data_IF_129509555845
#
_entry.id   IF_129509555845
#
_cell.length_a   1.000
_cell.length_b   1.000
_cell.length_c   1.000
_cell.angle_alpha   90.00
_cell.angle_beta   90.00
_cell.angle_gamma   90.00
#
_symmetry.space_group_name_H-M   'P 1'
#
loop_
_entity.id
_entity.type
_entity.pdbx_description
1 polymer ?
#
# COMPACT_ATOMS: atom_id res chain seq x y z
N UNK A 1 17.35 7.28 9.47
CA UNK A 1 17.67 6.24 10.44
C UNK A 1 16.60 4.59 10.13
N UNK A 2 16.26 4.11 9.28
CA UNK A 2 15.17 3.32 9.71
C UNK A 2 15.85 2.01 9.85
N UNK A 3 16.96 1.35 10.21
CA UNK A 3 16.76 -0.30 10.51
C UNK A 3 17.28 -0.78 11.71
N UNK A 4 16.44 -0.72 12.87
CA UNK A 4 16.67 -1.81 13.96
C UNK A 4 15.38 -2.24 14.14
N UNK A 5 14.76 -2.91 13.62
CA UNK A 5 13.63 -3.77 13.34
C UNK A 5 13.74 -4.87 13.36
N UNK A 6 14.80 -5.97 13.19
CA UNK A 6 15.54 -7.41 13.30
C UNK A 6 15.98 -8.05 13.84
N UNK A 7 16.13 -8.15 15.00
CA UNK A 7 16.71 -9.22 15.71
C UNK A 7 15.75 -10.22 16.53
N UNK A 8 14.58 -10.53 15.85
CA UNK A 8 14.09 -11.50 15.71
C UNK A 8 15.03 -13.02 15.20
N UNK A 9 15.58 -13.97 15.39
CA UNK A 9 15.84 -15.07 15.10
C UNK A 9 15.16 -15.50 14.09
N UNK A 10 15.84 -15.06 12.59
CA UNK A 10 15.19 -15.11 11.12
C UNK A 10 14.88 -16.27 11.12
N UNK A 11 13.80 -17.25 10.36
CA UNK A 11 13.36 -18.61 10.22
C UNK A 11 14.52 -18.99 9.48
N UNK A 12 15.06 -20.17 9.74
CA UNK A 12 16.02 -20.70 7.94
C UNK A 12 15.35 -20.78 7.06
N UNK A 13 15.89 -20.67 6.07
CA UNK A 13 15.77 -20.44 4.77
C UNK A 13 14.72 -21.56 4.00
N UNK A 14 13.23 -21.71 3.70
CA UNK A 14 12.51 -22.78 2.95
C UNK A 14 13.35 -24.00 2.01
N UNK A 15 13.58 -25.04 2.35
CA UNK A 15 14.09 -26.27 1.49
C UNK A 15 13.59 -26.61 0.24
N UNK A 16 11.63 -26.28 0.02
CA UNK A 16 10.74 -26.60 -0.57
C UNK A 16 11.11 -25.42 -1.99
N UNK A 17 10.49 -25.72 -2.89
CA UNK A 17 9.82 -25.00 -4.23
C UNK A 17 8.65 -24.35 -4.01
N UNK A 18 8.81 -22.65 -3.99
CA UNK A 18 7.88 -22.04 -3.80
C UNK A 18 6.72 -21.31 -5.03
N UNK A 19 6.20 -21.37 -5.48
CA UNK A 19 5.23 -20.89 -6.53
C UNK A 19 3.89 -20.11 -6.16
N UNK A 20 3.71 -19.28 -7.38
CA UNK A 20 2.13 -18.83 -6.99
C UNK A 20 1.38 -19.73 -6.80
N UNK A 21 0.10 -19.78 -5.68
CA UNK A 21 -0.85 -20.37 -5.12
C UNK A 21 -0.25 -20.95 -3.82
N UNK A 22 0.83 -21.15 -4.01
CA UNK A 22 1.61 -22.28 -2.61
C UNK A 22 1.11 -21.68 -1.30
N UNK A 23 0.83 -23.00 -0.05
CA UNK A 23 0.54 -22.69 1.02
C UNK A 23 1.19 -23.26 2.26
N UNK A 24 1.99 -23.06 2.22
CA UNK A 24 2.62 -23.84 3.82
C UNK A 24 3.39 -22.72 4.69
N UNK A 25 3.67 -23.39 5.63
CA UNK A 25 4.50 -22.48 7.01
C UNK A 25 5.89 -22.31 6.18
N UNK A 26 6.54 -23.08 5.03
CA UNK A 26 7.34 -22.20 4.47
C UNK A 26 7.71 -21.05 3.79
N UNK A 27 6.50 -20.92 2.94
CA UNK A 27 6.05 -19.52 2.56
C UNK A 27 5.62 -18.51 3.69
N UNK A 28 5.78 -18.71 4.51
CA UNK A 28 5.59 -17.57 5.74
C UNK A 28 7.26 -17.67 5.86
N UNK A 29 7.89 -18.32 6.50
CA UNK A 29 9.25 -18.54 6.70
C UNK A 29 9.84 -17.61 5.49
N UNK A 30 9.53 -17.30 4.23
CA UNK A 30 10.02 -17.04 2.85
C UNK A 30 9.80 -15.26 3.13
N UNK A 31 8.27 -14.98 3.72
CA UNK A 31 7.58 -14.20 3.61
C UNK A 31 8.90 -13.09 4.70
N UNK A 32 8.95 -13.88 6.11
CA UNK A 32 9.65 -13.07 6.76
C UNK A 32 11.09 -12.45 6.27
N UNK A 33 11.89 -13.61 5.65
CA UNK A 33 13.13 -13.27 5.63
C UNK A 33 13.64 -12.28 4.34
N UNK A 34 12.58 -12.01 3.41
CA UNK A 34 12.17 -10.96 2.23
C UNK A 34 11.32 -9.77 2.91
N UNK A 35 10.90 -9.50 3.90
CA UNK A 35 10.40 -8.68 4.61
C UNK A 35 11.85 -7.75 5.48
N UNK A 36 13.13 -8.96 6.16
CA UNK A 36 13.82 -8.76 6.76
C UNK A 36 14.92 -8.25 5.86
N UNK A 37 15.04 -8.45 4.59
CA UNK A 37 16.03 -8.29 3.79
C UNK A 37 15.74 -6.76 2.91
N UNK A 38 14.23 -6.62 3.22
CA UNK A 38 14.14 -4.91 2.53
C UNK A 38 13.41 -4.99 1.08
N UNK A 39 13.04 -6.55 0.62
CA UNK A 39 12.24 -6.88 -0.48
C UNK A 39 11.13 -6.92 -0.53
N UNK A 40 10.50 -6.65 0.57
CA UNK A 40 9.00 -6.76 0.94
C UNK A 40 8.75 -6.10 2.29
N UNK A 41 7.71 -5.09 2.12
CA UNK A 41 6.92 -4.70 3.32
C UNK A 41 5.90 -5.21 3.66
N UNK A 42 6.04 -5.36 4.96
CA UNK A 42 5.19 -5.30 6.45
C UNK A 42 3.55 -4.50 5.99
N UNK A 43 3.47 -4.81 4.96
CA UNK A 43 1.61 -4.28 4.77
C UNK A 43 0.99 -3.88 5.58
N UNK A 44 0.17 -3.00 6.09
CA UNK A 44 -0.88 -2.89 6.70
C UNK A 44 -2.02 -3.72 6.87
N UNK A 45 -2.58 -4.57 6.13
CA UNK A 45 -2.96 -5.45 6.48
C UNK A 45 -2.37 -6.97 6.30
N UNK A 46 -2.29 -7.96 7.08
CA UNK A 46 -2.19 -9.14 7.49
C UNK A 46 -1.42 -9.86 6.82
N UNK A 47 -0.60 -9.48 5.57
CA UNK A 47 -0.26 -10.20 4.12
C UNK A 47 1.61 -9.83 4.73
N UNK A 48 1.74 -9.90 5.45
CA UNK A 48 3.29 -10.26 6.17
C UNK A 48 3.22 -11.54 6.96
N UNK A 49 2.17 -11.81 7.57
CA UNK A 49 2.55 -13.24 8.16
C UNK A 49 1.60 -14.84 7.87
N UNK A 50 0.82 -14.08 6.88
CA UNK A 50 0.20 -15.12 5.83
C UNK A 50 0.78 -16.36 5.27
N UNK A 51 0.58 -17.60 5.33
CA UNK A 51 1.06 -19.01 4.49
C UNK A 51 1.08 -18.79 3.24
N UNK A 52 0.51 -17.73 2.36
CA UNK A 52 -0.14 -17.61 0.90
C UNK A 52 1.07 -16.96 0.19
N UNK A 53 1.50 -17.98 -0.75
CA UNK A 53 2.43 -17.49 -1.76
C UNK A 53 1.64 -16.71 -3.05
N UNK A 54 1.29 -15.39 -2.46
CA UNK A 54 0.65 -14.60 -3.43
C UNK A 54 1.21 -13.60 -4.61
N UNK A 55 0.35 -12.73 -5.08
CA UNK A 55 1.38 -11.93 -6.03
C UNK A 55 2.61 -10.95 -5.81
N UNK A 56 2.25 -10.45 -4.36
CA UNK A 56 3.10 -9.75 -3.18
C UNK A 56 4.39 -10.27 -3.65
N UNK A 57 4.28 -11.80 -2.76
CA UNK A 57 5.40 -12.47 -2.62
C UNK A 57 6.49 -12.62 -3.85
N UNK A 58 5.48 -12.90 -5.12
CA UNK A 58 5.87 -13.20 -6.70
C UNK A 58 6.95 -12.34 -6.73
N UNK A 59 6.62 -10.76 -6.62
CA UNK A 59 7.18 -9.73 -7.09
C UNK A 59 8.11 -9.21 -6.28
N UNK A 60 7.91 -9.61 -4.62
CA UNK A 60 9.30 -9.44 -3.96
C UNK A 60 10.60 -10.08 -4.47
N UNK A 61 10.38 -11.41 -4.80
CA UNK A 61 11.07 -12.78 -5.07
C UNK A 61 11.58 -12.38 -6.61
N UNK A 62 11.07 -11.64 -7.19
CA UNK A 62 11.16 -11.21 -9.14
C UNK A 62 12.29 -10.11 -8.44
N UNK A 63 12.36 -9.38 -7.73
CA UNK A 63 13.08 -8.30 -7.12
C UNK A 63 14.28 -8.88 -6.63
N UNK A 64 14.15 -9.89 -5.32
CA UNK A 64 15.79 -10.13 -5.03
C UNK A 64 16.54 -10.97 -6.06
N UNK A 65 15.51 -11.81 -7.15
CA UNK A 65 16.20 -12.61 -8.07
C UNK A 65 16.74 -11.42 -9.23
N UNK A 66 16.28 -10.32 -9.54
CA UNK A 66 17.14 -9.46 -10.07
C UNK A 66 18.29 -8.72 -9.66
N UNK A 67 18.37 -7.85 -8.36
CA UNK A 67 19.48 -7.68 -7.47
C UNK A 67 20.18 -8.50 -7.14
N UNK A 68 20.22 -9.96 -7.63
CA UNK A 68 21.31 -11.19 -6.92
C UNK A 68 21.55 -11.85 -8.55
N UNK A 69 21.18 -11.26 -9.73
CA UNK A 69 21.92 -11.42 -10.81
C UNK A 69 20.97 -13.27 -11.32
N UNK A 70 20.13 -13.34 -10.99
CA UNK A 70 19.83 -14.20 -11.16
C UNK A 70 18.21 -14.01 -12.67
N UNK A 71 19.38 -14.86 -13.67
CA UNK A 71 18.24 -14.02 -15.27
C UNK A 71 17.44 -14.51 -15.54
N UNK A 72 16.76 -15.51 -14.35
CA UNK A 72 14.77 -15.99 -14.79
C UNK A 72 14.24 -15.33 -13.65
N UNK A 73 13.83 -14.39 -13.67
CA UNK A 73 12.81 -13.98 -12.73
C UNK A 73 11.70 -14.24 -12.50
N UNK A 74 11.41 -15.61 -12.30
CA UNK A 74 10.34 -16.64 -12.50
C UNK A 74 9.25 -15.61 -11.82
N UNK A 75 10.28 -15.48 -10.73
CA UNK A 75 9.15 -15.19 -9.53
C UNK A 75 8.69 -16.21 -8.51
N UNK A 76 9.39 -17.52 -9.09
CA UNK A 76 9.54 -18.91 -8.43
C UNK A 76 10.47 -18.77 -7.37
N UNK A 77 10.37 -19.28 -6.32
CA UNK A 77 11.57 -19.49 -5.01
C UNK A 77 12.04 -20.84 -5.30
N UNK A 78 13.44 -21.00 -6.46
CA UNK A 78 13.58 -22.08 -6.75
C UNK A 78 15.04 -22.53 -5.37
N UNK A 79 15.57 -23.63 -6.16
CA UNK A 79 16.92 -23.75 -5.60
C UNK A 79 18.07 -22.92 -5.70
N UNK A 80 18.03 -22.35 -7.14
CA UNK A 80 19.28 -20.92 -7.12
C UNK A 80 18.72 -19.52 -6.53
N UNK A 81 17.41 -19.14 -6.57
CA UNK A 81 17.03 -18.21 -5.58
C UNK A 81 17.67 -18.24 -4.36
N UNK A 82 17.38 -19.70 -3.45
CA UNK A 82 17.25 -19.99 -2.12
C UNK A 82 19.03 -20.27 -1.72
N UNK A 83 19.47 -20.21 -2.62
CA UNK A 83 21.09 -20.57 -2.37
C UNK A 83 21.75 -18.82 -2.73
N UNK A 84 20.69 -17.81 -3.02
CA UNK A 84 21.04 -16.69 -3.43
C UNK A 84 20.73 -15.63 -1.78
N UNK A 85 19.58 -16.28 -1.53
CA UNK A 85 18.88 -15.44 -0.19
C UNK A 85 19.88 -16.18 0.86
N UNK A 86 20.46 -17.24 1.09
CA UNK A 86 21.28 -17.80 2.27
C UNK A 86 22.17 -17.04 2.15
N UNK A 87 22.89 -16.82 0.83
CA UNK A 87 24.06 -15.78 0.73
C UNK A 87 23.77 -14.50 1.51
N UNK A 88 22.64 -13.57 0.61
CA UNK A 88 22.14 -12.20 1.14
C UNK A 88 22.24 -12.76 2.69
N UNK A 89 21.01 -13.32 3.83
CA UNK A 89 21.08 -13.53 5.20
C UNK A 89 22.72 -13.49 5.45
N UNK A 90 23.65 -14.53 5.36
CA UNK A 90 24.87 -14.72 5.91
C UNK A 90 25.24 -12.68 5.42
N UNK A 91 25.13 -12.27 4.53
CA UNK A 91 25.95 -11.19 4.48
C UNK A 91 25.44 -9.92 5.53
N UNK A 92 23.83 -9.98 5.68
CA UNK A 92 23.31 -8.84 6.24
C UNK A 92 23.66 -9.63 7.93
N UNK A 93 23.74 -10.57 8.01
CA UNK A 93 23.85 -10.78 9.56
C UNK A 93 25.81 -10.79 10.17
N UNK A 94 26.77 -10.64 9.12
CA UNK A 94 28.33 -9.67 9.23
C UNK A 94 28.21 -8.39 9.51
N UNK A 95 26.86 -7.98 8.44
CA UNK A 95 27.30 -6.14 8.63
C UNK A 95 26.49 -5.70 9.47
N UNK A 96 25.57 -6.42 10.32
CA UNK A 96 24.85 -5.73 11.52
C UNK A 96 26.19 -5.77 12.45
N UNK A 97 26.73 -6.51 12.29
CA UNK A 97 28.17 -6.87 13.64
C UNK A 97 29.35 -5.60 13.63
N UNK A 98 29.43 -5.15 11.94
CA UNK A 98 30.68 -4.28 11.53
C UNK A 98 30.73 -2.59 12.33
N UNK A 99 29.29 -2.46 12.88
CA UNK A 99 28.67 -1.02 13.45
C UNK A 99 29.09 -0.78 14.84
N UNK A 100 29.43 -2.13 16.21
CA UNK A 100 29.72 -2.39 17.11
C UNK A 100 31.25 -1.84 17.56
N UNK A 101 32.33 -1.57 16.26
CA UNK A 101 33.63 -1.85 16.94
C UNK A 101 33.80 -0.96 16.69
N UNK A 102 33.95 0.84 16.79
CA UNK A 102 34.21 2.03 16.56
C UNK A 102 34.36 2.72 17.65
N UNK A 103 34.01 2.00 18.68
CA UNK A 103 34.46 2.90 20.03
C UNK A 103 36.33 2.61 20.94
N UNK A 104 36.66 1.58 20.12
CA UNK A 104 38.20 1.51 20.80
C UNK A 104 39.56 2.02 20.00
N UNK A 105 39.67 2.96 19.91
CA UNK A 105 40.98 3.68 20.07
C UNK A 105 40.92 4.95 20.56
N UNK A 106 41.95 4.74 21.84
CA UNK A 106 43.03 5.62 22.29
C UNK A 106 42.55 6.91 22.63
N UNK A 107 43.22 6.80 23.70
CA UNK A 107 43.01 8.49 25.18
C UNK A 107 44.56 9.43 24.15
N UNK A 108 44.86 10.59 24.84
CA UNK A 108 46.04 10.60 25.56
C UNK A 108 46.22 11.06 27.12
N UNK A 109 46.62 10.76 27.81
CA UNK A 109 46.92 11.36 28.99
C UNK A 109 47.46 12.89 29.03
N UNK A 110 46.96 13.52 29.82
CA UNK A 110 48.06 14.34 31.30
C UNK A 110 46.78 15.44 32.24
N UNK A 111 48.08 15.35 33.38
CA UNK A 111 47.56 16.69 34.35
C UNK A 111 46.81 16.29 35.41
N UNK A 112 47.01 15.71 36.55
CA UNK A 112 47.36 16.34 37.64
C UNK A 112 46.12 17.55 38.10
N UNK A 113 45.48 17.29 39.08
CA UNK A 113 45.12 18.14 40.56
C UNK A 113 44.69 17.50 41.48
N UNK A 114 45.48 16.96 42.87
CA UNK A 114 45.18 16.67 43.98
C UNK A 114 44.53 17.82 44.78
N UNK A 115 43.18 17.76 45.53
CA UNK A 115 42.71 18.20 46.80
C UNK A 115 41.89 16.90 47.93
N UNK A 116 42.52 17.46 48.81
CA UNK A 116 41.80 16.31 49.98
C UNK A 116 40.46 16.96 50.31
N UNK A 117 39.57 16.06 50.70
CA UNK A 117 38.59 15.97 52.02
C UNK A 117 38.78 14.64 52.96
N UNK A 118 39.01 14.75 54.19
CA UNK A 118 38.97 14.10 54.97
C UNK A 118 37.90 14.22 55.89
N UNK A 119 36.79 13.52 56.06
CA UNK A 119 35.56 13.79 56.99
C UNK A 119 35.11 12.32 57.37
N UNK A 120 35.51 11.27 58.27
CA UNK A 120 35.37 10.62 59.17
C UNK A 120 33.97 10.72 59.70
N UNK A 121 32.84 9.84 59.89
CA UNK A 121 31.46 9.64 60.27
C UNK A 121 30.92 8.32 59.93
N UNK A 122 31.24 7.75 60.74
CA UNK A 122 29.90 6.33 61.61
C UNK A 122 29.48 5.21 60.78
N UNK A 123 29.74 4.08 60.67
CA UNK A 123 29.00 2.96 61.20
C UNK A 123 27.98 2.61 61.14
N UNK A 124 27.04 1.99 60.00
CA UNK A 124 26.10 1.26 60.14
C UNK A 124 26.25 -0.20 59.50
N UNK A 125 26.45 -1.20 59.90
CA UNK A 125 26.46 -2.31 59.34
C UNK A 125 24.77 -2.99 58.98
N UNK A 126 25.10 -3.64 57.72
CA UNK A 126 23.96 -4.74 57.86
C UNK A 126 22.90 -4.00 56.82
N UNK A 127 23.66 -3.89 55.37
CA UNK A 127 22.72 -4.02 54.18
C UNK A 127 22.55 -5.45 53.42
N UNK A 128 21.89 -6.41 53.66
CA UNK A 128 21.43 -7.10 53.00
C UNK A 128 21.71 -6.68 50.93
N UNK A 129 22.54 -7.36 50.50
CA UNK A 129 22.24 -7.67 49.10
C UNK A 129 20.84 -7.14 48.32
N UNK A 130 21.18 -5.47 47.62
CA UNK A 130 20.19 -5.41 46.77
C UNK A 130 20.26 -6.00 45.45
N UNK A 131 20.19 -6.61 45.20
CA UNK A 131 20.54 -7.61 44.04
C UNK A 131 19.65 -6.47 43.11
N UNK A 132 20.45 -6.31 41.69
CA UNK A 132 19.83 -5.26 41.39
C UNK A 132 18.10 -5.66 40.66
N UNK A 133 17.66 -4.74 41.08
CA UNK A 133 15.85 -5.16 40.18
C UNK A 133 16.06 -4.27 39.71
N UNK A 134 15.87 -5.38 38.35
CA UNK A 134 15.94 -4.70 37.08
C UNK A 134 14.36 -4.30 36.76
N UNK A 135 14.42 -3.87 36.92
CA UNK A 135 12.72 -3.10 36.95
C UNK A 135 12.08 -3.68 35.45
N UNK A 136 11.38 -4.98 35.73
CA UNK A 136 10.79 -5.74 34.59
C UNK A 136 9.60 -4.39 33.52
N UNK A 137 10.27 -4.02 32.50
CA UNK A 137 9.19 -3.57 31.53
C UNK A 137 7.87 -4.03 30.81
N UNK A 138 7.08 -4.03 31.31
CA UNK A 138 6.08 -4.34 31.23
C UNK A 138 4.68 -3.25 30.87
N UNK A 139 3.60 -3.45 29.99
CA UNK A 139 2.78 -2.75 29.46
C UNK A 139 1.37 -3.54 30.23
N UNK A 140 0.78 -2.83 30.71
CA UNK A 140 -0.30 -3.64 30.95
C UNK A 140 -1.49 -2.77 30.43
N UNK A 141 -2.75 -3.20 29.80
CA UNK A 141 -3.65 -2.74 28.68
C UNK A 141 -4.94 -3.61 29.30
N UNK A 142 -6.04 -2.61 29.56
CA UNK A 142 -7.23 -3.11 29.86
C UNK A 142 -8.05 -2.69 28.16
N UNK A 143 -8.35 -3.95 27.81
CA UNK A 143 -9.28 -3.97 26.26
C UNK A 143 -10.68 -3.63 26.72
N UNK A 144 -11.69 -3.68 25.75
CA UNK A 144 -12.67 -2.87 25.69
C UNK A 144 -13.93 -4.14 26.34
N UNK A 145 -13.41 -5.29 26.11
CA UNK A 145 -14.53 -5.89 27.03
C UNK A 145 -14.18 -6.64 28.26
N UNK A 146 -12.95 -5.95 29.08
CA UNK A 146 -12.58 -5.49 30.21
C UNK A 146 -11.03 -6.54 30.77
N UNK A 147 -10.51 -7.19 29.47
CA UNK A 147 -9.81 -8.01 30.00
C UNK A 147 -8.51 -7.26 30.16
N UNK A 148 -7.58 -8.12 30.87
CA UNK A 148 -6.48 -7.65 31.52
C UNK A 148 -5.36 -8.07 30.74
N UNK A 149 -4.92 -7.34 29.60
CA UNK A 149 -3.48 -7.50 29.24
C UNK A 149 -2.21 -7.38 29.46
N UNK A 150 -1.68 -8.21 29.95
CA UNK A 150 0.18 -8.02 30.18
C UNK A 150 1.56 -8.08 29.11
N UNK A 151 1.74 -7.20 28.54
CA UNK A 151 2.98 -7.51 27.90
C UNK A 151 4.01 -7.32 28.71
N UNK A 152 5.24 -8.46 28.87
CA UNK A 152 6.64 -8.54 29.96
C UNK A 152 7.52 -8.46 28.56
N UNK A 153 8.62 -7.49 29.26
CA UNK A 153 9.39 -7.77 28.65
C UNK A 153 10.62 -9.10 29.52
N UNK A 154 10.97 -10.44 28.69
CA UNK A 154 11.68 -11.09 29.90
C UNK A 154 13.05 -10.88 30.22
N UNK A 155 13.47 -11.49 31.47
CA UNK A 155 14.79 -11.26 31.98
C UNK A 155 15.57 -11.38 31.36
N UNK A 156 15.91 -11.70 29.89
CA UNK A 156 16.99 -12.08 29.27
C UNK A 156 16.95 -11.03 28.07
N UNK A 157 15.51 -9.97 27.85
CA UNK A 157 15.41 -8.94 27.13
C UNK A 157 15.20 -9.43 25.51
N UNK A 158 14.89 -10.61 25.43
CA UNK A 158 15.04 -11.17 24.09
C UNK A 158 13.31 -11.67 23.54
N UNK A 159 12.36 -11.78 24.69
CA UNK A 159 10.97 -12.12 24.38
C UNK A 159 10.39 -11.31 25.22
N UNK A 160 9.12 -10.98 24.13
CA UNK A 160 7.91 -10.55 25.00
C UNK A 160 6.60 -11.16 25.29
N UNK A 161 6.45 -11.65 26.34
CA UNK A 161 5.48 -12.75 27.24
C UNK A 161 4.04 -11.92 27.32
N UNK A 162 2.73 -12.67 26.54
CA UNK A 162 1.68 -11.67 26.55
C UNK A 162 0.77 -12.89 27.82
N UNK A 163 0.43 -12.15 29.01
CA UNK A 163 -0.50 -12.80 29.30
C UNK A 163 -2.14 -11.86 29.52
N UNK A 164 -3.33 -13.03 29.67
CA UNK A 164 -4.45 -12.33 29.48
C UNK A 164 -5.21 -12.92 30.55
N UNK A 165 -5.59 -11.78 31.60
CA UNK A 165 -6.17 -11.92 32.97
C UNK A 165 -5.13 -12.60 33.81
N UNK A 166 -4.17 -12.76 33.76
CA UNK A 166 -2.89 -13.28 34.51
C UNK A 166 -2.36 -14.60 33.77
N UNK A 167 -3.30 -14.88 33.21
CA UNK A 167 -2.66 -16.34 32.15
C UNK A 167 -1.64 -16.13 31.10
N UNK A 168 -0.67 -17.01 31.11
CA UNK A 168 0.45 -17.29 30.03
C UNK A 168 -0.44 -16.85 29.19
N UNK A 169 -0.92 -16.43 27.80
CA UNK A 169 -1.14 -16.96 26.76
C UNK A 169 -0.17 -16.94 25.38
N UNK A 170 0.78 -16.20 25.39
CA UNK A 170 2.16 -16.24 24.25
C UNK A 170 3.11 -16.18 25.20
N UNK A 171 4.15 -17.23 25.03
CA UNK A 171 5.39 -17.57 25.69
C UNK A 171 6.34 -16.22 24.64
N UNK A 172 6.31 -16.40 23.12
CA UNK A 172 6.86 -15.30 22.91
C UNK A 172 6.33 -14.30 21.48
N UNK A 173 5.48 -13.14 21.62
CA UNK A 173 4.93 -12.53 20.88
C UNK A 173 5.72 -11.67 19.59
N UNK A 174 6.38 -12.46 18.50
CA UNK A 174 6.94 -11.92 18.05
C UNK A 174 6.80 -10.83 16.81
N UNK A 175 5.82 -10.32 17.28
CA UNK A 175 5.33 -9.13 16.28
C UNK A 175 3.99 -8.49 16.54
N UNK A 176 3.85 -7.53 16.65
CA UNK A 176 2.59 -6.59 16.83
C UNK A 176 1.64 -5.66 15.69
N UNK A 177 0.82 -5.02 15.19
CA UNK A 177 0.22 -4.15 14.31
C UNK A 177 -0.93 -3.14 14.91
N UNK A 178 -0.43 -1.84 15.28
CA UNK A 178 -0.96 -0.73 15.51
C UNK A 178 -1.41 -0.13 14.97
N UNK A 179 -2.69 0.09 15.04
CA UNK A 179 -3.93 0.88 14.46
C UNK A 179 -4.08 2.35 15.37
N UNK A 180 -3.00 3.28 15.21
CA UNK A 180 -2.40 4.52 16.53
C UNK A 180 -4.34 5.12 16.34
N UNK A 181 -4.42 5.09 15.38
CA UNK A 181 -6.17 5.94 15.33
C UNK A 181 -7.03 5.43 16.37
N UNK A 182 -6.91 4.22 15.82
CA UNK A 182 -8.26 3.36 16.73
C UNK A 182 -8.04 2.94 18.00
N UNK A 183 -6.83 2.94 18.41
CA UNK A 183 -5.78 2.02 19.39
C UNK A 183 -6.03 0.58 19.30
N UNK A 184 -6.23 0.34 17.81
CA UNK A 184 -6.34 -1.66 17.92
C UNK A 184 -5.01 -1.93 17.86
N UNK A 185 -4.91 -3.08 18.34
CA UNK A 185 -3.13 -3.31 18.45
C UNK A 185 -3.98 -5.05 18.24
N UNK A 186 -3.18 -5.68 16.97
CA UNK A 186 -3.20 -6.94 16.11
C UNK A 186 -2.10 -7.93 16.36
N UNK A 187 -1.68 -8.80 17.15
CA UNK A 187 -1.02 -9.91 17.36
C UNK A 187 -1.06 -10.82 16.63
N UNK A 188 -0.58 -12.06 16.77
CA UNK A 188 -1.12 -13.41 15.84
C UNK A 188 -2.04 -14.23 16.41
N UNK A 189 -2.53 -13.79 17.95
CA UNK A 189 -3.43 -14.79 18.65
C UNK A 189 -4.89 -13.75 17.92
N UNK A 190 -5.01 -12.55 18.08
CA UNK A 190 -6.00 -11.75 17.87
C UNK A 190 -5.57 -10.12 18.14
N UNK A 191 -7.13 -9.26 18.06
CA UNK A 191 -7.18 -8.16 17.91
C UNK A 191 -7.78 -7.69 18.99
N UNK A 192 -6.73 -6.89 20.05
CA UNK A 192 -7.11 -6.08 21.19
C UNK A 192 -7.28 -4.38 20.84
N UNK A 193 -8.12 -4.01 21.60
CA UNK A 193 -8.14 -2.62 21.68
C UNK A 193 -7.89 -1.65 22.63
N UNK A 194 -6.98 -0.76 22.66
CA UNK A 194 -6.90 0.27 23.88
C UNK A 194 -7.40 1.34 23.70
N UNK A 195 -8.15 1.71 25.32
CA UNK A 195 -9.06 2.56 25.53
C UNK A 195 -8.40 4.08 25.25
N UNK A 196 -9.01 4.77 24.39
CA UNK A 196 -8.89 6.33 23.96
C UNK A 196 -8.16 7.14 25.05
N UNK A 197 -8.22 7.13 26.27
CA UNK A 197 -7.65 7.85 27.16
C UNK A 197 -6.06 7.33 27.94
N UNK A 198 -5.53 5.99 27.53
CA UNK A 198 -4.74 5.89 27.41
C UNK A 198 -3.70 5.22 26.62
N UNK A 199 -4.36 5.61 25.09
CA UNK A 199 -3.83 4.49 23.81
C UNK A 199 -2.41 5.48 23.56
N UNK A 200 -1.92 6.76 24.03
CA UNK A 200 -0.60 7.28 23.41
C UNK A 200 -0.02 6.94 24.54
N UNK A 201 -0.20 6.94 25.63
CA UNK A 201 1.13 6.55 26.76
C UNK A 201 0.73 4.88 26.51
N UNK A 202 0.15 4.02 26.64
CA UNK A 202 -0.02 2.23 26.22
C UNK A 202 1.16 2.45 25.13
N UNK A 203 0.54 2.46 23.77
CA UNK A 203 1.31 2.69 22.33
C UNK A 203 2.40 3.25 22.62
N UNK A 204 2.78 3.96 23.09
CA UNK A 204 4.55 4.16 23.37
C UNK A 204 5.26 3.30 23.96
N UNK A 205 4.51 3.10 25.21
CA UNK A 205 5.57 2.00 25.83
C UNK A 205 5.70 0.56 25.21
N UNK A 206 4.30 0.30 24.38
CA UNK A 206 4.70 -1.23 23.66
C UNK A 206 5.60 -0.76 22.65
N UNK A 207 5.32 -0.17 21.66
CA UNK A 207 6.41 0.57 20.97
C UNK A 207 7.70 0.16 21.53
N UNK A 208 8.51 0.82 22.50
CA UNK A 208 9.41 1.05 23.30
C UNK A 208 9.94 -0.71 23.97
N UNK A 209 9.21 -1.36 24.44
CA UNK A 209 9.03 -2.63 24.91
C UNK A 209 9.77 -3.99 23.64
N UNK A 210 8.65 -3.91 22.40
CA UNK A 210 8.88 -4.30 21.27
C UNK A 210 9.81 -3.95 20.56
N UNK A 211 10.66 -2.72 20.37
CA UNK A 211 11.93 -2.56 20.27
C UNK A 211 13.08 -3.21 21.05
N UNK A 212 13.03 -2.70 22.28
CA UNK A 212 13.80 -3.68 23.01
C UNK A 212 14.24 -4.87 22.74
N UNK A 213 12.99 -5.99 22.50
CA UNK A 213 12.82 -7.20 22.46
C UNK A 213 13.39 -7.49 21.16
N UNK A 214 13.54 -6.42 19.74
CA UNK A 214 14.31 -6.74 18.76
C UNK A 214 12.97 -7.54 17.98
N UNK A 215 11.53 -7.24 18.59
CA UNK A 215 10.48 -8.12 17.71
C UNK A 215 9.67 -6.58 16.75
N UNK A 216 9.02 -6.89 16.25
CA UNK A 216 8.37 -6.21 15.10
C UNK A 216 7.24 -5.69 15.43
N UNK A 217 7.35 -4.04 15.58
CA UNK A 217 6.31 -3.11 15.99
C UNK A 217 5.81 -2.69 14.43
N UNK A 218 5.05 -2.67 13.99
CA UNK A 218 4.19 -1.89 12.84
C UNK A 218 3.14 -0.85 13.31
N UNK A 219 2.97 0.57 12.46
CA UNK A 219 1.95 0.88 12.90
C UNK A 219 0.94 1.22 11.55
N UNK A 220 -0.05 0.89 11.40
CA UNK A 220 -1.16 1.30 10.69
C UNK A 220 -2.06 2.41 11.02
N UNK A 221 -1.28 3.69 10.90
CA UNK A 221 -1.91 4.85 10.22
C UNK A 221 -2.84 4.51 9.38
N UNK A 222 -4.32 5.14 9.87
CA UNK A 222 -4.99 5.41 8.27
C UNK A 222 -4.07 6.03 7.36
N UNK A 223 -4.27 6.60 6.48
CA UNK A 223 -3.10 7.21 5.63
C UNK A 223 -3.83 8.83 5.90
N UNK A 224 -3.11 9.66 7.16
CA UNK A 224 -3.38 11.17 7.28
C UNK A 224 -3.90 11.69 5.90
N UNK A 225 -4.89 11.20 5.72
CA UNK A 225 -5.53 12.51 4.51
C UNK A 225 -5.53 13.61 5.30
N UNK A 226 -3.93 14.13 4.97
CA UNK A 226 -3.52 15.88 5.27
C UNK A 226 -4.37 15.92 3.22
N UNK A 227 -5.79 16.35 3.92
CA UNK A 227 -6.29 17.78 2.68
C UNK A 227 -5.77 18.92 3.41
N UNK A 228 -4.58 18.98 2.70
CA UNK A 228 -3.74 20.11 2.43
C UNK A 228 -4.89 21.24 1.61
N UNK A 229 -5.88 21.92 2.60
CA UNK A 229 -6.10 23.02 1.42
C UNK A 229 -5.26 24.23 1.04
N UNK A 230 -4.71 24.19 -0.27
CA UNK A 230 -3.97 25.12 -0.50
C UNK A 230 -5.06 26.19 -1.20
N UNK A 231 -5.34 26.75 -0.04
CA UNK A 231 -6.05 28.34 -0.31
C UNK A 231 -5.41 29.25 -1.54
N UNK A 232 -5.33 28.75 -2.67
CA UNK A 232 -4.55 29.53 -3.78
C UNK A 232 -5.49 30.19 -4.54
N UNK A 233 -5.24 31.42 -4.04
CA UNK A 233 -6.33 33.06 -4.77
C UNK A 233 -5.87 32.79 -5.73
N UNK A 234 -6.34 32.15 -6.59
CA UNK A 234 -6.92 31.89 -8.38
C UNK A 234 -6.84 33.22 -8.94
N UNK A 235 -7.81 34.37 -8.33
CA UNK A 235 -8.16 35.40 -8.84
C UNK A 235 -7.14 36.28 -9.63
N UNK A 236 -5.72 36.23 -8.79
CA UNK A 236 -4.93 36.33 -9.36
C UNK A 236 -4.17 36.46 -10.68
N UNK A 237 -4.32 37.56 -11.44
CA UNK A 237 -3.77 37.27 -12.77
C UNK A 237 -1.70 36.34 -12.87
N UNK A 238 -1.90 35.00 -12.09
CA UNK A 238 -0.48 34.44 -12.02
C UNK A 238 -0.10 33.56 -13.43
N UNK A 239 0.29 33.91 -13.84
CA UNK A 239 0.36 32.47 -15.15
C UNK A 239 1.01 31.35 -14.51
N UNK A 240 0.90 30.18 -15.48
CA UNK A 240 0.30 28.39 -14.99
C UNK A 240 2.07 28.70 -14.38
N UNK A 241 3.15 28.85 -14.66
CA UNK A 241 3.90 28.93 -13.92
C UNK A 241 4.35 29.35 -12.43
N UNK A 242 3.94 30.64 -12.14
CA UNK A 242 3.59 30.74 -10.92
C UNK A 242 2.98 30.32 -10.33
N UNK A 243 2.00 29.24 -10.49
CA UNK A 243 0.98 28.43 -10.04
C UNK A 243 1.95 27.05 -8.98
N UNK A 244 2.72 26.45 -10.68
CA UNK A 244 3.61 25.87 -10.03
C UNK A 244 3.96 25.63 -9.07
N UNK A 245 5.17 26.97 -8.91
CA UNK A 245 5.88 26.77 -7.91
C UNK A 245 5.40 27.44 -6.99
N UNK A 246 4.62 28.27 -6.67
CA UNK A 246 3.51 28.38 -5.08
C UNK A 246 3.61 26.93 -4.49
N UNK A 247 2.87 25.98 -5.09
CA UNK A 247 2.55 24.33 -4.94
C UNK A 247 3.90 23.68 -4.75
N UNK A 248 4.74 23.86 -5.63
CA UNK A 248 6.28 23.21 -4.91
C UNK A 248 6.91 23.80 -3.81
N UNK A 249 6.45 25.25 -3.55
CA UNK A 249 7.44 25.98 -2.52
C UNK A 249 6.29 25.53 -1.03
N UNK A 250 5.18 25.00 -1.29
CA UNK A 250 3.92 24.84 0.01
C UNK A 250 4.20 23.07 0.32
N UNK A 251 5.04 22.62 -0.74
CA UNK A 251 5.53 21.24 -0.65
C UNK A 251 6.70 20.61 0.46
N UNK A 252 7.63 21.79 -0.06
CA UNK A 252 8.84 22.04 0.62
C UNK A 252 8.72 22.49 1.69
N UNK A 253 7.53 23.71 2.14
CA UNK A 253 7.76 23.44 3.63
C UNK A 253 6.95 22.45 4.44
N UNK A 254 6.35 21.66 3.83
CA UNK A 254 5.64 20.43 4.58
C UNK A 254 6.75 19.23 4.87
N UNK A 255 8.15 19.57 4.13
CA UNK A 255 8.67 18.19 4.25
C UNK A 255 8.85 17.32 2.94
N UNK A 256 7.97 17.83 1.95
CA UNK A 256 7.59 17.00 1.50
C UNK A 256 8.48 16.84 0.36
N UNK A 257 8.95 15.77 -0.96
CA UNK A 257 10.00 16.11 -1.71
C UNK A 257 8.65 17.08 -3.18
N UNK A 258 8.87 17.88 -3.67
CA UNK A 258 8.13 18.63 -4.59
C UNK A 258 7.80 18.05 -5.81
N UNK A 259 9.28 17.81 -5.99
CA UNK A 259 9.19 17.00 -7.55
C UNK A 259 8.94 15.48 -7.69
N UNK A 260 8.82 14.77 -6.44
CA UNK A 260 8.12 13.67 -6.76
C UNK A 260 6.42 13.53 -6.33
N UNK A 261 6.21 14.49 -5.73
CA UNK A 261 4.47 15.37 -5.53
C UNK A 261 4.24 15.53 -6.84
N UNK A 262 4.95 16.42 -7.57
CA UNK A 262 4.71 17.01 -9.08
C UNK A 262 4.34 16.02 -9.84
N UNK A 263 6.08 15.02 -9.73
CA UNK A 263 5.66 13.85 -11.00
C UNK A 263 4.41 13.37 -10.83
N UNK A 264 4.30 12.57 -9.95
CA UNK A 264 2.77 11.78 -9.00
C UNK A 264 1.41 12.75 -9.45
N UNK A 265 1.47 14.14 -9.47
CA UNK A 265 0.36 14.78 -10.23
C UNK A 265 0.17 14.87 -11.51
N UNK A 266 1.31 15.08 -12.29
CA UNK A 266 1.55 15.31 -13.44
C UNK A 266 0.99 13.89 -14.44
N UNK A 267 1.96 12.53 -14.00
CA UNK A 267 1.12 11.54 -14.51
C UNK A 267 -0.17 11.27 -14.08
N UNK A 268 -0.69 11.45 -13.20
CA UNK A 268 -2.18 11.45 -12.86
C UNK A 268 -2.97 12.09 -14.01
N UNK A 269 -2.48 13.35 -14.15
CA UNK A 269 -3.16 14.16 -15.25
C UNK A 269 -3.33 13.51 -16.70
N UNK A 270 -1.59 12.74 -17.12
CA UNK A 270 -1.04 12.33 -18.51
C UNK A 270 -1.86 11.26 -18.49
N UNK A 271 -2.13 10.07 -17.67
CA UNK A 271 -2.80 9.37 -17.64
C UNK A 271 -4.29 9.67 -18.28
N UNK A 272 -5.13 10.62 -17.71
CA UNK A 272 -6.16 11.15 -18.31
C UNK A 272 -6.38 12.05 -19.68
N UNK A 273 -5.16 12.50 -19.79
CA UNK A 273 -5.04 13.00 -21.30
C UNK A 273 -4.90 12.05 -22.49
N UNK A 274 -4.03 10.79 -22.56
CA UNK A 274 -4.05 10.21 -23.73
C UNK A 274 -5.42 9.44 -24.31
N UNK A 275 -6.35 9.20 -23.27
CA UNK A 275 -7.47 8.49 -23.65
C UNK A 275 -8.40 9.45 -24.20
N UNK A 276 -8.32 11.03 -24.32
CA UNK A 276 -8.84 11.55 -25.18
C UNK A 276 -8.87 12.06 -26.60
N UNK A 277 -7.59 11.17 -27.06
CA UNK A 277 -7.15 11.40 -28.58
C UNK A 277 -7.16 10.14 -29.22
N UNK A 278 -8.76 9.54 -29.89
CA UNK A 278 -9.47 8.84 -30.65
C UNK A 278 -10.41 8.78 -30.82
N UNK A 279 -10.70 9.73 -32.07
CA UNK A 279 -11.91 9.98 -32.95
C UNK A 279 -11.73 11.36 -33.73
N UNK A 280 -11.10 11.41 -34.49
CA UNK A 280 -11.05 12.30 -35.49
C UNK A 280 -11.06 11.22 -36.98
N UNK A 281 -12.17 11.07 -38.04
CA UNK A 281 -11.35 9.74 -38.85
C UNK A 281 -11.97 10.68 -39.98
N UNK A 282 -10.86 11.34 -41.17
CA UNK A 282 -10.92 12.18 -41.81
C UNK A 282 -12.06 11.88 -43.01
N UNK A 283 -13.10 12.96 -43.43
CA UNK A 283 -14.38 12.52 -44.18
C UNK A 283 -13.61 12.70 -45.93
N UNK A 284 -14.03 11.74 -46.46
CA UNK A 284 -13.71 11.39 -48.03
C UNK A 284 -14.24 12.53 -48.83
N UNK A 285 -13.80 13.39 -49.55
CA UNK A 285 -14.13 14.21 -50.81
C UNK A 285 -14.30 13.32 -52.17
N UNK A 286 -15.74 13.41 -52.70
CA UNK A 286 -16.26 12.96 -53.63
C UNK A 286 -15.72 12.80 -55.23
N UNK A 287 -15.12 12.04 -55.78
CA UNK A 287 -14.36 11.98 -56.55
C UNK A 287 -15.67 12.27 -57.74
N UNK A 288 -15.69 12.61 -58.53
CA UNK A 288 -16.36 12.77 -59.88
C UNK A 288 -16.11 11.57 -61.17
N UNK A 289 -17.63 10.94 -60.97
CA UNK A 289 -17.08 10.17 -62.47
C UNK A 289 -18.08 10.82 -63.72
N UNK A 290 -16.97 11.07 -64.49
CA UNK A 290 -17.67 11.50 -66.19
C UNK A 290 -18.19 10.18 -66.84
N UNK A 291 -19.52 10.31 -67.52
CA UNK A 291 -19.56 9.45 -68.40
C UNK A 291 -20.39 7.84 -68.77
N UNK A 292 -22.13 8.49 -68.67
CA UNK A 292 -23.02 7.87 -69.44
C UNK A 292 -23.44 8.81 -69.85
N UNK A 293 -23.82 9.40 -71.22
CA UNK A 293 -24.24 9.30 -72.61
C UNK A 293 -24.89 8.50 -72.16
N UNK A 294 -26.33 8.39 -72.97
CA UNK A 294 -26.94 7.51 -74.18
C UNK A 294 -28.18 6.74 -74.02
N UNK A 295 -29.48 7.43 -73.20
CA UNK A 295 -30.65 6.91 -73.32
C UNK A 295 -31.10 7.92 -72.44
N UNK A 296 -31.94 9.17 -73.48
CA UNK A 296 -33.09 8.93 -74.26
C UNK A 296 -34.11 9.12 -73.47
N UNK A 297 -35.52 9.66 -73.11
CA UNK A 297 -36.13 10.45 -73.89
C UNK A 297 -37.36 10.81 -73.55
N UNK A 298 -37.43 12.56 -73.17
CA UNK A 298 -38.95 13.05 -73.59
C UNK A 298 -40.10 12.61 -72.45
N UNK A 299 -40.68 13.63 -71.82
CA UNK A 299 -41.66 13.99 -71.22
C UNK A 299 -41.87 14.54 -70.31
N UNK A 300 -41.59 16.04 -70.56
CA UNK A 300 -42.73 17.21 -70.88
C UNK A 300 -44.08 16.92 -70.43
N UNK A 301 -44.56 18.50 -69.53
CA UNK A 301 -46.03 18.52 -69.74
C UNK A 301 -46.44 17.34 -68.53
N UNK A 302 -47.42 18.01 -67.60
CA UNK A 302 -48.10 19.25 -66.80
C UNK A 302 -48.79 19.44 -65.50
N UNK A 303 -49.29 20.89 -65.38
CA UNK A 303 -50.02 21.10 -64.78
C UNK A 303 -50.42 20.22 -62.92
N UNK A 304 -50.52 21.81 -62.07
CA UNK A 304 -51.41 21.59 -61.41
C UNK A 304 -52.17 20.84 -60.42
N UNK A 305 -51.97 21.65 -58.76
CA UNK A 305 -52.84 21.89 -57.42
C UNK A 305 -53.19 20.06 -56.91
N UNK A 306 -52.83 20.86 -55.77
CA UNK A 306 -54.18 20.38 -54.35
C UNK A 306 -54.32 19.01 -53.78
N UNK A 307 -54.60 19.42 -52.38
CA UNK A 307 -54.61 18.41 -51.30
C UNK A 307 -54.19 16.89 -50.92
N UNK A 308 -53.82 17.39 -49.29
CA UNK A 308 -54.81 17.25 -48.10
C UNK A 308 -55.22 16.06 -48.27
N UNK A 309 -54.93 15.05 -46.90
CA UNK A 309 -55.57 14.35 -46.29
C UNK A 309 -55.31 12.68 -46.37
N UNK A 310 -54.32 12.66 -45.15
CA UNK A 310 -54.35 11.60 -44.38
C UNK A 310 -55.25 10.93 -44.35
N UNK A 311 -55.91 9.55 -43.80
CA UNK A 311 -55.07 8.66 -42.97
C UNK A 311 -54.99 6.91 -43.16
N UNK A 312 -54.08 6.45 -42.41
CA UNK A 312 -54.36 4.78 -41.88
C UNK A 312 -54.25 3.44 -42.12
N UNK A 313 -53.76 3.14 -40.96
CA UNK A 313 -53.75 1.61 -40.38
C UNK A 313 -53.49 0.71 -41.48
N UNK A 314 -52.92 -0.44 -40.88
CA UNK A 314 -53.20 -1.55 -40.59
C UNK A 314 -51.98 -2.73 -41.16
N UNK A 315 -51.58 -3.60 -40.04
CA UNK A 315 -51.19 -4.87 -39.91
C UNK A 315 -50.83 -5.75 -40.85
N UNK A 316 -48.90 -5.95 -40.74
CA UNK A 316 -48.71 -7.47 -41.30
C UNK A 316 -47.44 -7.83 -40.68
N UNK A 317 -47.93 -8.67 -39.29
CA UNK A 317 -46.93 -9.47 -38.80
C UNK A 317 -46.51 -10.23 -40.27
N UNK A 318 -45.31 -11.43 -39.54
CA UNK A 318 -44.92 -12.51 -39.81
C UNK A 318 -43.33 -12.58 -40.37
N UNK A 319 -42.61 -13.44 -39.56
CA UNK A 319 -41.13 -14.28 -39.77
C UNK A 319 -39.82 -13.78 -40.04
N UNK A 320 -39.10 -14.15 -38.94
CA UNK A 320 -37.73 -15.10 -38.92
C UNK A 320 -36.71 -15.09 -39.76
N UNK A 321 -35.77 -14.88 -40.05
CA UNK A 321 -34.63 -15.72 -40.52
C UNK A 321 -33.46 -14.72 -40.23
N UNK A 322 -32.35 -15.04 -39.18
CA UNK A 322 -31.14 -16.07 -39.30
C UNK A 322 -30.49 -15.62 -40.84
N UNK A 323 -29.62 -14.62 -40.45
CA UNK A 323 -27.93 -15.19 -40.79
C UNK A 323 -26.92 -14.55 -39.82
N UNK A 324 -26.15 -15.33 -39.15
CA UNK A 324 -24.91 -15.11 -38.41
C UNK A 324 -24.25 -14.28 -39.20
N UNK A 325 -23.62 -13.03 -39.49
CA UNK A 325 -21.92 -13.13 -39.78
C UNK A 325 -20.99 -12.55 -39.11
N UNK A 326 -20.14 -13.94 -38.43
CA UNK A 326 -19.00 -13.59 -37.88
C UNK A 326 -18.37 -12.56 -38.35
N UNK A 327 -17.70 -11.49 -37.61
CA UNK A 327 -16.29 -10.61 -37.49
C UNK A 327 -15.44 -10.93 -35.94
N UNK A 328 -15.15 -12.07 -36.16
CA UNK A 328 -14.05 -11.91 -34.91
C UNK A 328 -12.89 -10.77 -35.18
N UNK A 329 -12.70 -9.67 -34.46
CA UNK A 329 -11.67 -9.31 -34.28
C UNK A 329 -11.20 -8.74 -32.73
N UNK A 330 -9.96 -8.57 -32.97
CA UNK A 330 -9.16 -9.25 -31.38
C UNK A 330 -9.06 -7.53 -30.52
N UNK A 331 -9.91 -7.78 -29.33
CA UNK A 331 -10.31 -6.50 -28.55
C UNK A 331 -10.11 -7.34 -27.20
N UNK A 332 -8.88 -7.86 -26.80
CA UNK A 332 -8.28 -8.75 -26.02
C UNK A 332 -7.12 -7.75 -24.87
N UNK A 333 -6.65 -6.67 -25.19
CA UNK A 333 -5.70 -6.05 -24.19
C UNK A 333 -6.17 -4.88 -23.94
N UNK A 334 -7.02 -4.35 -24.46
CA UNK A 334 -7.66 -2.96 -23.61
C UNK A 334 -8.45 -2.97 -22.42
N UNK A 335 -9.27 -4.69 -22.52
CA UNK A 335 -9.78 -4.52 -20.94
C UNK A 335 -9.39 -5.17 -19.89
N UNK A 336 -7.94 -5.60 -20.44
CA UNK A 336 -7.47 -6.51 -19.14
C UNK A 336 -6.68 -5.44 -18.32
N UNK A 337 -5.86 -4.34 -18.58
CA UNK A 337 -5.41 -3.07 -18.01
C UNK A 337 -6.49 -1.93 -17.13
N UNK A 338 -7.36 -2.34 -18.04
CA UNK A 338 -8.96 -1.32 -16.80
C UNK A 338 -9.32 -2.20 -15.87
N UNK A 339 -9.33 -3.49 -16.12
CA UNK A 339 -9.57 -4.51 -15.09
C UNK A 339 -8.80 -4.50 -14.02
N UNK A 340 -7.36 -4.02 -13.93
CA UNK A 340 -6.57 -4.31 -12.81
C UNK A 340 -5.95 -2.61 -12.43
N UNK A 341 -6.50 -1.48 -13.08
CA UNK A 341 -6.83 -0.42 -12.69
C UNK A 341 -8.01 -0.04 -11.53
N UNK A 342 -9.22 -0.58 -12.00
CA UNK A 342 -10.52 -1.10 -11.37
C UNK A 342 -10.31 -1.94 -9.68
N UNK A 343 -9.31 -2.62 -9.92
CA UNK A 343 -9.45 -3.65 -8.80
C UNK A 343 -8.12 -2.72 -8.06
N UNK A 344 -7.52 -1.61 -8.28
CA UNK A 344 -6.68 -0.64 -7.48
C UNK A 344 -7.39 -0.06 -6.75
N UNK A 345 -8.82 0.95 -7.57
CA UNK A 345 -9.56 1.43 -6.86
C UNK A 345 -10.34 1.17 -5.64
N UNK A 346 -10.49 -0.06 -5.86
CA UNK A 346 -11.45 -1.26 -4.76
C UNK A 346 -10.48 -1.37 -3.96
N UNK A 347 -9.21 -1.36 -4.06
CA UNK A 347 -8.13 -1.90 -2.82
C UNK A 347 -7.67 -0.59 -2.32
N UNK A 348 -8.83 0.45 -2.10
CA UNK A 348 -8.74 1.84 -1.61
C UNK A 348 -9.75 1.61 -0.48
N UNK A 349 -10.65 0.89 -0.30
CA UNK A 349 -11.37 1.15 0.72
C UNK A 349 -13.18 0.99 -0.02
N UNK A 350 -13.04 1.13 -1.20
CA UNK A 350 -14.15 1.61 -1.71
C UNK A 350 -15.51 0.05 -1.63
N UNK A 351 -15.06 -1.12 -0.89
CA UNK A 351 -15.62 -2.42 -1.24
C UNK A 351 -17.42 -2.41 -1.51
N UNK A 352 -17.70 -2.91 -2.32
CA UNK A 352 -18.80 -4.57 -1.85
C UNK A 352 -18.69 -5.06 -3.28
N UNK A 353 -18.99 -6.27 -3.84
CA UNK A 353 -19.35 -6.52 -5.24
C UNK A 353 -20.02 -5.48 -6.08
N UNK A 354 -21.02 -5.15 -5.70
CA UNK A 354 -21.86 -4.01 -5.81
C UNK A 354 -21.56 -2.95 -6.86
N UNK A 355 -19.88 -2.40 -6.12
CA UNK A 355 -19.21 -1.51 -6.12
C UNK A 355 -18.62 -1.13 -7.49
N UNK A 356 -18.84 -2.17 -8.19
CA UNK A 356 -18.05 -2.18 -9.59
C UNK A 356 -19.07 -2.10 -10.85
N UNK A 357 -20.38 -2.32 -10.53
CA UNK A 357 -21.54 -2.06 -11.30
C UNK A 357 -21.99 -0.45 -11.66
N UNK A 358 -21.31 -0.02 -9.72
CA UNK A 358 -21.93 1.33 -9.64
C UNK A 358 -20.40 2.27 -10.22
N UNK A 359 -19.63 1.57 -10.21
CA UNK A 359 -18.27 2.33 -10.84
C UNK A 359 -18.93 2.32 -12.35
N UNK A 360 -19.02 1.78 -12.56
CA UNK A 360 -19.59 1.38 -14.46
C UNK A 360 -20.27 2.48 -15.22
N UNK A 361 -21.58 2.58 -14.23
CA UNK A 361 -22.72 3.35 -13.78
C UNK A 361 -22.38 4.88 -14.20
N UNK A 362 -21.60 5.18 -13.06
CA UNK A 362 -20.93 6.59 -12.58
C UNK A 362 -20.22 6.83 -13.86
N UNK A 363 -19.02 5.78 -13.96
CA UNK A 363 -18.07 6.54 -15.40
C UNK A 363 -18.96 6.33 -16.92
N UNK A 364 -20.12 6.01 -17.10
CA UNK A 364 -21.14 6.00 -17.76
C UNK A 364 -21.59 7.66 -17.83
N UNK A 365 -22.47 7.69 -16.77
CA UNK A 365 -23.10 9.11 -16.48
C UNK A 365 -22.25 10.02 -16.62
N UNK A 366 -20.93 10.16 -16.64
CA UNK A 366 -19.82 11.34 -16.62
C UNK A 366 -19.26 11.50 -17.70
N UNK A 367 -20.05 10.56 -18.73
CA UNK A 367 -18.83 10.25 -20.25
C UNK A 367 -17.39 9.59 -19.85
N UNK A 368 -17.44 8.97 -19.28
CA UNK A 368 -15.95 8.64 -19.01
C UNK A 368 -14.61 9.40 -18.13
N UNK A 369 -14.91 10.37 -17.44
CA UNK A 369 -14.54 11.33 -16.60
C UNK A 369 -14.45 10.82 -15.54
N UNK A 370 -12.87 10.12 -15.40
CA UNK A 370 -12.60 9.58 -13.76
C UNK A 370 -12.40 10.66 -12.75
N UNK A 371 -12.23 12.38 -13.16
CA UNK A 371 -12.44 13.01 -12.00
C UNK A 371 -13.55 12.99 -11.18
N UNK A 372 -14.37 13.55 -12.60
CA UNK A 372 -15.81 14.00 -11.94
C UNK A 372 -16.43 12.39 -10.99
N UNK A 373 -16.28 10.95 -11.60
CA UNK A 373 -16.16 9.81 -10.31
C UNK A 373 -15.97 10.31 -9.50
N UNK A 374 -14.59 10.53 -9.21
CA UNK A 374 -14.07 10.25 -7.94
C UNK A 374 -14.18 11.34 -7.04
N UNK A 375 -14.83 12.66 -7.59
CA UNK A 375 -15.24 13.72 -6.99
C UNK A 375 -16.66 13.52 -6.46
N UNK A 376 -17.37 12.36 -7.36
CA UNK A 376 -18.72 12.15 -6.93
C UNK A 376 -18.92 11.19 -5.58
N UNK A 377 -17.95 10.42 -5.37
CA UNK A 377 -17.65 9.04 -4.69
C UNK A 377 -16.89 9.71 -3.97
N UNK A 378 -16.37 11.01 -3.73
CA UNK A 378 -15.97 11.33 -2.24
C UNK A 378 -16.93 12.11 -2.16
N UNK A 379 -17.41 12.90 -2.09
CA UNK A 379 -19.29 13.42 -1.93
C UNK A 379 -19.98 12.72 -1.24
N UNK A 380 -20.30 11.64 -2.15
CA UNK A 380 -21.29 10.91 -1.30
C UNK A 380 -21.12 10.37 -0.06
N UNK A 381 -19.65 10.03 0.36
CA UNK A 381 -18.83 9.65 1.67
C UNK A 381 -18.86 10.32 2.94
N UNK A 382 -19.25 11.78 2.35
CA UNK A 382 -19.28 12.92 2.95
C UNK A 382 -20.38 13.28 3.38
N UNK A 383 -21.19 13.07 3.11
CA UNK A 383 -22.53 13.07 3.09
C UNK A 383 -23.29 11.89 3.94
N UNK A 384 -22.50 10.79 4.08
CA UNK A 384 -22.88 9.65 4.38
C UNK A 384 -22.10 9.35 5.95
N UNK A 385 -21.37 10.61 6.56
CA UNK A 385 -21.01 10.48 7.68
C UNK A 385 -21.82 11.73 8.52
#
# INVERSE_FOLDING_TARGET
MMNSILACSLPPPPQEVLSFGSRSPAVRALRLILVSLGYMECGRRDYCIGDYYGHRVVLAVKRFQADHGIRHESGTYDETTRAALVHALKSHACNGSSVASRYDRAAPADRFCSAQNEGQGESQAGSAGSSPHIDRQQVHIVDTDGDHILFELTRDGAHVTEYVNGKLEMEDVAWVVVNEASGHIRDPKGVLQVRPEEKEDKLSKLRQLFQQAGKCYSTTSAPKACTIEIDLDLDQEMNNQGKLEAIRQSLQLLHANPDAAMSSICNFFQVCSAQSSHSQEPKPEPAGDQNYKQAELNRLDDVRQDQQEEPGVVMGEVLQNENESVCRGNVAQGSQEMQDELLTLLDMGFGSSESVEELAQLLKHHGGDVSLVVSELIQRRLDAV
#
